data_IF_160816827488
#
_entry.id   IF_160816827488
#
_cell.length_a   1.000
_cell.length_b   1.000
_cell.length_c   1.000
_cell.angle_alpha   90.00
_cell.angle_beta   90.00
_cell.angle_gamma   90.00
#
_symmetry.space_group_name_H-M   'P 1'
#
loop_
_entity.id
_entity.type
_entity.pdbx_description
1 polymer ?
#
# COMPACT_ATOMS: atom_id res chain seq x y z
N UNK A 1 -23.88 18.68 -9.35
CA UNK A 1 -23.81 17.99 -7.90
C UNK A 1 -23.90 16.39 -7.91
N UNK A 2 -23.54 15.31 -8.26
CA UNK A 2 -23.93 13.94 -7.77
C UNK A 2 -24.58 13.81 -6.09
N UNK A 3 -25.79 12.93 -5.49
CA UNK A 3 -25.97 12.97 -4.71
C UNK A 3 -24.54 11.74 -3.53
N UNK A 4 -24.12 12.20 -3.04
CA UNK A 4 -22.95 11.20 -2.35
C UNK A 4 -24.05 10.30 -1.85
N UNK A 5 -23.37 8.42 -2.14
CA UNK A 5 -23.96 7.52 -1.80
C UNK A 5 -23.90 7.37 0.45
N UNK A 6 -25.17 6.91 0.72
CA UNK A 6 -24.83 7.25 2.39
C UNK A 6 -23.98 6.08 2.81
N UNK A 7 -23.74 5.19 2.13
CA UNK A 7 -22.37 3.93 2.68
C UNK A 7 -20.94 4.96 2.66
N UNK A 8 -20.35 5.85 2.30
CA UNK A 8 -19.77 6.38 2.53
C UNK A 8 -19.45 7.43 3.35
N UNK A 9 -20.78 7.81 4.16
CA UNK A 9 -21.27 8.88 4.86
C UNK A 9 -20.48 8.69 6.41
N UNK A 10 -19.55 8.96 7.01
CA UNK A 10 -19.21 8.50 8.21
C UNK A 10 -20.39 9.82 9.17
N UNK A 11 -21.01 9.38 10.41
CA UNK A 11 -21.32 9.89 11.38
C UNK A 11 -20.84 11.33 12.01
N UNK A 12 -21.24 12.07 12.41
CA UNK A 12 -20.89 13.08 12.42
C UNK A 12 -19.56 13.64 13.88
N UNK A 13 -20.19 13.02 14.82
CA UNK A 13 -19.33 12.16 15.70
C UNK A 13 -18.34 11.65 15.83
N UNK A 14 -17.97 11.12 14.29
CA UNK A 14 -16.89 10.45 14.13
C UNK A 14 -15.56 11.01 12.85
N UNK A 15 -16.43 12.43 12.56
CA UNK A 15 -16.06 13.08 11.54
C UNK A 15 -14.58 13.76 12.31
N UNK A 16 -13.41 13.95 11.88
CA UNK A 16 -11.94 14.70 12.33
C UNK A 16 -12.91 16.35 12.33
N UNK A 17 -12.36 16.42 13.63
CA UNK A 17 -12.60 18.27 14.42
C UNK A 17 -11.64 18.85 13.69
N UNK A 18 -11.83 19.58 12.70
CA UNK A 18 -10.94 20.52 12.42
C UNK A 18 -10.77 21.61 13.01
N UNK A 19 -9.55 21.27 14.36
CA UNK A 19 -8.74 22.05 14.91
C UNK A 19 -7.60 22.58 13.95
N UNK A 20 -7.53 23.89 13.64
CA UNK A 20 -6.11 24.77 12.91
C UNK A 20 -4.60 24.26 13.90
N UNK A 21 -4.41 23.31 12.84
CA UNK A 21 -2.72 23.27 13.46
C UNK A 21 -1.91 23.79 12.61
N UNK A 22 -1.28 24.70 13.55
CA UNK A 22 -0.37 25.48 13.25
C UNK A 22 0.77 24.26 13.16
N UNK A 23 0.72 23.97 11.04
CA UNK A 23 1.85 23.11 11.49
C UNK A 23 3.41 24.22 10.91
N UNK A 24 3.95 24.11 11.65
CA UNK A 24 4.86 24.63 11.71
C UNK A 24 6.52 24.23 11.34
N UNK A 25 6.55 22.89 10.89
CA UNK A 25 7.71 22.06 10.34
C UNK A 25 6.88 21.15 8.71
N UNK A 26 8.06 21.67 8.07
CA UNK A 26 7.75 20.66 7.12
C UNK A 26 7.60 19.02 7.08
N UNK A 27 7.57 17.86 6.33
CA UNK A 27 7.27 16.59 6.46
C UNK A 27 9.30 16.57 6.66
N UNK A 28 9.44 15.39 7.10
CA UNK A 28 10.81 14.98 7.02
C UNK A 28 10.91 14.42 5.86
N UNK A 29 12.08 14.67 5.47
CA UNK A 29 12.46 14.17 4.08
C UNK A 29 14.07 14.01 4.35
N UNK A 30 13.75 12.10 4.65
CA UNK A 30 15.22 11.21 4.51
C UNK A 30 16.09 11.16 3.34
N UNK A 31 17.37 11.56 3.49
CA UNK A 31 18.50 11.38 2.51
C UNK A 31 19.05 9.47 2.79
N UNK A 32 18.50 8.16 2.25
CA UNK A 32 19.35 7.30 1.78
C UNK A 32 20.71 7.01 1.35
N UNK A 33 21.71 7.87 0.55
CA UNK A 33 22.66 7.51 0.04
C UNK A 33 23.53 7.38 1.15
N UNK A 34 23.48 7.60 1.94
CA UNK A 34 24.78 7.20 3.14
C UNK A 34 24.34 5.67 3.19
N UNK A 35 23.55 5.32 3.33
CA UNK A 35 23.22 3.34 3.67
C UNK A 35 23.29 2.52 2.03
N UNK A 36 23.71 3.01 0.97
CA UNK A 36 23.74 2.53 -0.54
C UNK A 36 24.81 2.76 -0.66
N UNK A 37 25.90 3.45 0.14
CA UNK A 37 26.92 3.82 -0.60
C UNK A 37 28.09 3.46 0.68
N UNK A 38 27.92 2.81 2.18
CA UNK A 38 28.51 2.69 2.78
C UNK A 38 27.99 1.11 3.67
N UNK A 39 28.71 0.19 3.83
CA UNK A 39 28.62 -0.95 4.64
C UNK A 39 28.59 -0.66 6.45
N UNK A 40 28.65 0.41 6.54
CA UNK A 40 28.53 0.88 8.15
C UNK A 40 26.97 1.41 8.56
N UNK A 41 26.47 1.32 9.45
CA UNK A 41 25.36 1.65 10.01
C UNK A 41 25.54 2.92 10.41
N UNK A 42 24.78 3.85 9.22
CA UNK A 42 24.52 5.71 9.79
C UNK A 42 23.60 5.55 11.00
N UNK A 43 24.36 6.10 12.02
CA UNK A 43 23.56 6.35 13.27
C UNK A 43 22.49 7.64 13.45
N UNK A 44 23.39 8.54 12.70
CA UNK A 44 22.94 9.53 12.71
C UNK A 44 21.20 9.44 11.47
N UNK A 45 21.28 8.52 10.58
CA UNK A 45 20.22 8.71 9.82
C UNK A 45 18.94 7.63 10.93
N UNK A 46 19.55 7.05 11.55
CA UNK A 46 18.97 5.54 12.39
C UNK A 46 17.94 6.76 13.31
N UNK A 47 18.91 7.35 14.08
CA UNK A 47 18.19 8.62 14.62
C UNK A 47 17.17 9.45 14.20
N UNK A 48 17.35 9.89 13.43
CA UNK A 48 16.65 10.69 12.24
C UNK A 48 15.30 10.07 12.13
N UNK A 49 15.33 8.96 11.36
CA UNK A 49 14.15 7.79 11.19
C UNK A 49 13.03 7.75 11.84
N UNK A 50 14.10 7.52 13.45
CA UNK A 50 13.52 7.05 15.09
C UNK A 50 12.22 8.60 15.08
N UNK A 51 13.10 9.36 15.53
CA UNK A 51 12.65 10.89 15.79
C UNK A 51 11.54 11.41 14.66
N UNK A 52 11.31 11.07 13.16
CA UNK A 52 10.23 11.18 12.40
C UNK A 52 8.80 10.18 12.68
N UNK A 53 9.20 8.96 13.15
CA UNK A 53 8.55 8.23 13.03
C UNK A 53 7.52 8.75 14.97
N UNK A 54 8.24 9.35 15.71
CA UNK A 54 7.53 9.31 17.01
C UNK A 54 7.18 10.84 16.78
N UNK A 55 7.61 11.52 16.03
CA UNK A 55 6.73 13.05 15.86
C UNK A 55 5.60 13.10 14.52
N UNK A 56 6.30 12.77 13.35
CA UNK A 56 5.36 12.71 12.51
C UNK A 56 4.19 10.98 12.39
N UNK A 57 5.12 9.95 13.05
CA UNK A 57 4.42 8.76 12.46
C UNK A 57 4.38 8.55 10.63
N UNK A 58 5.27 9.04 10.17
CA UNK A 58 5.65 8.89 8.59
C UNK A 58 7.03 10.35 7.51
N UNK A 59 7.24 9.72 7.02
CA UNK A 59 8.91 10.75 6.62
C UNK A 59 8.52 10.17 4.46
N UNK A 60 9.57 10.98 3.98
CA UNK A 60 9.27 11.09 2.63
C UNK A 60 11.50 10.55 2.90
N UNK A 61 11.21 9.93 1.82
CA UNK A 61 12.60 9.26 1.43
C UNK A 61 13.05 10.28 0.33
N UNK A 62 14.76 10.36 -0.33
CA UNK A 62 15.37 10.93 -1.16
C UNK A 62 16.34 9.75 -1.54
N UNK A 63 17.24 9.85 -2.76
CA UNK A 63 18.44 8.98 -3.14
C UNK A 63 18.10 7.50 -2.47
N UNK A 64 16.79 6.70 -2.68
CA UNK A 64 16.89 5.12 -2.28
C UNK A 64 16.88 4.06 -2.66
N UNK A 65 17.69 4.73 -4.14
CA UNK A 65 18.25 3.73 -5.16
C UNK A 65 17.25 3.55 -6.20
N UNK A 66 16.00 3.73 -6.39
CA UNK A 66 14.90 3.09 -6.86
C UNK A 66 14.48 4.14 -8.25
N UNK A 67 15.06 3.66 -9.44
CA UNK A 67 15.41 4.55 -10.61
C UNK A 67 13.92 5.59 -10.98
N UNK A 68 14.20 6.71 -10.75
CA UNK A 68 12.74 7.49 -11.13
C UNK A 68 11.54 6.91 -12.31
N UNK A 69 12.21 6.70 -13.37
CA UNK A 69 11.63 6.03 -14.37
C UNK A 69 10.61 4.40 -14.24
N UNK A 70 11.54 4.02 -13.68
CA UNK A 70 10.73 2.75 -13.28
C UNK A 70 9.19 3.38 -12.17
N UNK A 71 9.26 4.15 -11.15
CA UNK A 71 8.35 4.73 -10.59
C UNK A 71 7.33 5.22 -11.41
N UNK A 72 7.74 6.08 -12.24
CA UNK A 72 6.88 6.56 -13.04
C UNK A 72 5.91 5.89 -13.97
N UNK A 73 6.78 4.51 -14.36
CA UNK A 73 6.22 3.45 -14.75
C UNK A 73 5.26 2.84 -14.42
N UNK A 74 5.55 2.00 -13.21
CA UNK A 74 4.47 1.26 -12.21
C UNK A 74 3.30 2.86 -11.70
N UNK A 75 3.67 3.89 -11.49
CA UNK A 75 2.48 4.64 -11.28
C UNK A 75 1.48 4.84 -12.24
N UNK A 76 2.17 5.00 -13.63
CA UNK A 76 1.36 4.94 -14.50
C UNK A 76 0.51 3.78 -15.00
N UNK A 77 0.99 2.49 -15.06
CA UNK A 77 0.42 0.94 -14.80
C UNK A 77 -0.61 0.95 -13.81
N UNK A 78 -0.75 1.47 -12.49
CA UNK A 78 -1.33 1.32 -11.89
C UNK A 78 -2.72 2.62 -11.94
N UNK A 79 -2.38 3.57 -12.47
CA UNK A 79 -3.18 4.40 -13.00
C UNK A 79 -4.13 3.62 -13.58
N UNK A 80 -3.53 3.19 -15.29
CA UNK A 80 -4.03 2.32 -16.08
C UNK A 80 -4.96 1.30 -15.86
N UNK A 81 -4.36 0.30 -14.61
CA UNK A 81 -5.57 -0.26 -14.31
C UNK A 81 -6.86 0.06 -13.18
N UNK A 82 -6.63 0.69 -12.13
CA UNK A 82 -7.06 1.46 -11.60
C UNK A 82 -8.49 2.30 -12.39
N UNK A 83 -7.77 3.07 -13.50
CA UNK A 83 -8.85 3.34 -14.38
C UNK A 83 -9.64 2.66 -15.85
N UNK A 84 -9.12 1.11 -15.47
CA UNK A 84 -9.99 0.11 -16.05
C UNK A 84 -11.42 -0.21 -15.66
N UNK A 85 -12.38 -0.06 -16.76
CA UNK A 85 -13.65 -1.22 -15.95
C UNK A 85 -13.97 -1.75 -15.07
N UNK A 86 -14.98 -1.75 -14.10
CA UNK A 86 -15.00 -2.50 -12.96
C UNK A 86 -14.97 -3.71 -13.34
N UNK A 87 -15.71 -4.27 -14.64
CA UNK A 87 -15.83 -5.58 -15.09
C UNK A 87 -14.10 -6.26 -15.21
N UNK A 88 -13.71 -5.39 -15.82
CA UNK A 88 -12.35 -5.87 -15.64
C UNK A 88 -11.33 -6.32 -14.14
N UNK A 89 -11.44 -5.32 -13.46
CA UNK A 89 -10.88 -5.14 -12.07
C UNK A 89 -11.73 -6.56 -11.44
N UNK A 90 -12.98 -6.69 -11.36
CA UNK A 90 -13.36 -8.07 -10.89
C UNK A 90 -12.56 -8.68 -11.18
N UNK A 91 -12.23 -9.42 -12.41
CA UNK A 91 -11.95 -10.28 -12.73
C UNK A 91 -10.74 -10.95 -12.11
N UNK A 92 -9.59 -10.45 -11.00
CA UNK A 92 -8.96 -10.54 -10.40
C UNK A 92 -9.58 -9.96 -8.92
N UNK A 93 -10.68 -9.95 -8.62
CA UNK A 93 -11.17 -9.69 -7.15
C UNK A 93 -11.21 -10.96 -6.10
N UNK A 94 -10.71 -10.16 -5.09
CA UNK A 94 -10.03 -11.05 -3.96
C UNK A 94 -11.59 -11.75 -3.41
N UNK A 95 -11.14 -13.19 -2.41
CA UNK A 95 -12.16 -14.06 -2.46
C UNK A 95 -11.86 -14.82 -0.89
N UNK A 96 -12.43 -15.40 -0.25
CA UNK A 96 -11.64 -16.24 0.90
C UNK A 96 -11.09 -17.75 0.57
N UNK A 97 -10.86 -17.59 -1.29
CA UNK A 97 -10.47 -18.82 -1.61
C UNK A 97 -8.94 -17.86 -1.88
N UNK A 98 -8.86 -16.63 -2.43
CA UNK A 98 -7.53 -16.12 -2.96
C UNK A 98 -7.74 -14.99 -2.42
N UNK A 99 -6.88 -14.51 -1.35
CA UNK A 99 -7.18 -13.14 -0.49
C UNK A 99 -6.33 -11.96 -1.17
N UNK A 100 -5.57 -12.33 -2.39
CA UNK A 100 -4.41 -11.74 -2.90
C UNK A 100 -5.55 -10.89 -4.12
N UNK A 101 -5.55 -9.88 -4.59
CA UNK A 101 -6.14 -9.10 -5.73
C UNK A 101 -6.63 -7.81 -5.49
N UNK A 102 -7.52 -7.50 -6.37
CA UNK A 102 -8.40 -6.01 -6.11
C UNK A 102 -9.41 -6.47 -5.07
N UNK A 103 -9.81 -5.28 -4.64
CA UNK A 103 -10.79 -5.11 -3.91
C UNK A 103 -11.26 -3.71 -3.19
N UNK A 104 -12.93 -3.22 -3.34
CA UNK A 104 -13.70 -2.10 -3.55
C UNK A 104 -14.57 -1.90 -2.24
N UNK A 105 -14.11 -2.94 -1.19
CA UNK A 105 -15.28 -3.41 -0.12
C UNK A 105 -14.58 -3.10 1.02
N UNK A 106 -13.47 -2.29 1.41
CA UNK A 106 -13.17 -2.04 3.03
C UNK A 106 -13.89 -1.04 3.73
N UNK A 107 -13.89 -1.14 4.99
CA UNK A 107 -14.50 -0.50 5.57
C UNK A 107 -13.75 0.32 6.65
N UNK A 108 -13.67 1.97 7.09
CA UNK A 108 -13.09 2.35 8.15
C UNK A 108 -14.26 2.57 9.35
N UNK A 109 -14.16 2.28 10.35
CA UNK A 109 -15.14 2.53 11.44
C UNK A 109 -16.63 2.41 10.96
N UNK A 110 -16.83 1.07 10.54
CA UNK A 110 -18.19 0.57 9.61
C UNK A 110 -18.41 1.38 8.91
N UNK A 111 -18.30 2.29 8.04
CA UNK A 111 -18.69 3.39 6.63
C UNK A 111 -17.07 2.59 5.93
N UNK A 112 -17.81 2.61 4.61
CA UNK A 112 -17.31 1.81 3.02
C UNK A 112 -16.39 3.24 2.92
N UNK A 113 -14.75 2.56 2.46
CA UNK A 113 -13.65 3.40 2.29
C UNK A 113 -13.90 4.13 0.80
N UNK A 114 -13.47 4.82 0.94
CA UNK A 114 -13.60 5.20 -0.86
C UNK A 114 -11.89 5.10 -1.74
N UNK A 115 -11.25 4.03 -0.92
CA UNK A 115 -10.21 3.70 -1.37
C UNK A 115 -10.94 2.21 -2.58
N UNK A 116 -9.81 2.28 -3.60
CA UNK A 116 -10.17 0.62 -4.13
C UNK A 116 -8.43 -0.02 -4.00
N UNK A 117 -8.14 -1.12 -4.09
CA UNK A 117 -7.05 -1.88 -3.40
C UNK A 117 -6.71 -2.82 -4.46
N UNK A 118 -5.30 -3.38 -4.66
CA UNK A 118 -4.93 -4.21 -5.33
C UNK A 118 -3.59 -4.88 -4.27
N UNK A 119 -3.53 -6.16 -3.70
CA UNK A 119 -2.63 -6.78 -2.71
C UNK A 119 -1.91 -7.50 -3.74
N UNK A 120 -1.17 -7.85 -3.32
CA UNK A 120 -0.59 -8.58 -3.90
C UNK A 120 1.00 -9.41 -2.87
N UNK A 121 1.58 -10.23 -3.12
CA UNK A 121 2.87 -10.99 -2.42
C UNK A 121 4.34 -10.68 -3.25
N UNK A 122 5.19 -10.21 -2.28
CA UNK A 122 6.81 -10.07 -3.02
C UNK A 122 6.53 -11.54 -3.26
N UNK A 123 6.79 -12.54 -2.86
CA UNK A 123 7.08 -13.93 -3.10
C UNK A 123 5.29 -14.89 -3.15
N UNK A 124 5.56 -15.42 -4.46
CA UNK A 124 4.50 -16.44 -5.25
C UNK A 124 5.02 -17.59 -5.15
N UNK A 125 4.54 -18.50 -4.94
CA UNK A 125 3.74 -18.82 -4.14
C UNK A 125 4.20 -18.06 -2.70
N UNK A 126 3.33 -17.93 -1.19
CA UNK A 126 3.76 -17.80 0.25
C UNK A 126 3.09 -18.78 0.64
N UNK A 127 3.84 -19.48 1.50
CA UNK A 127 2.90 -20.20 2.65
C UNK A 127 2.71 -19.68 4.32
N UNK A 128 1.78 -19.86 4.69
CA UNK A 128 1.22 -18.89 5.59
C UNK A 128 0.60 -20.10 6.70
N UNK A 129 0.92 -19.68 8.19
CA UNK A 129 -0.15 -20.65 8.96
C UNK A 129 -1.68 -20.13 8.61
N UNK A 130 -2.25 -21.40 8.48
CA UNK A 130 -3.63 -22.06 8.08
C UNK A 130 -4.62 -21.22 9.08
N UNK A 131 -4.49 -21.13 10.43
CA UNK A 131 -5.25 -19.93 11.22
C UNK A 131 -4.29 -19.26 12.62
N UNK A 132 -4.50 -18.87 13.39
CA UNK A 132 -4.07 -18.57 14.35
C UNK A 132 -4.39 -19.27 15.57
N UNK A 133 -4.62 -20.22 15.60
CA UNK A 133 -4.83 -21.12 16.97
C UNK A 133 -3.58 -22.14 17.07
N UNK A 134 -3.28 -21.62 18.31
CA UNK A 134 -1.82 -22.22 18.71
C UNK A 134 -1.80 -23.92 18.11
N UNK A 135 -2.44 -24.45 18.22
CA UNK A 135 -1.98 -26.03 18.24
C UNK A 135 -2.44 -26.11 16.67
N UNK A 136 -2.92 -25.42 15.50
CA UNK A 136 -3.30 -25.29 14.53
C UNK A 136 -2.20 -25.73 13.51
N UNK A 137 -1.19 -26.15 13.08
CA UNK A 137 -0.33 -26.77 12.32
C UNK A 137 -0.36 -26.85 10.91
N UNK A 138 -1.62 -26.54 10.40
CA UNK A 138 -1.99 -26.02 9.14
C UNK A 138 -1.16 -25.23 8.50
N UNK A 139 -1.03 -25.40 7.07
CA UNK A 139 -0.32 -24.72 6.18
C UNK A 139 -1.06 -24.08 4.67
N UNK A 140 -1.20 -23.20 4.81
CA UNK A 140 -2.34 -22.34 3.50
C UNK A 140 -1.11 -22.06 2.33
N UNK A 141 -1.52 -21.98 1.42
CA UNK A 141 -0.40 -22.05 0.28
C UNK A 141 -1.35 -20.65 -0.34
N UNK A 142 -0.97 -19.27 -0.47
CA UNK A 142 -1.17 -18.04 -0.88
C UNK A 142 -0.57 -17.60 -2.05
N UNK A 143 -1.60 -17.47 -3.23
CA UNK A 143 -1.13 -17.16 -4.80
C UNK A 143 -1.16 -15.83 -4.80
N UNK A 144 -0.71 -14.92 -5.61
CA UNK A 144 -1.30 -13.94 -6.40
C UNK A 144 -2.36 -14.00 -7.59
N UNK A 145 -3.26 -13.02 -7.62
CA UNK A 145 -4.07 -13.01 -8.60
C UNK A 145 -3.92 -11.89 -9.81
N UNK A 146 -3.28 -11.50 -11.11
CA UNK A 146 -2.58 -11.13 -11.89
C UNK A 146 -3.24 -10.20 -12.65
N UNK A 147 -3.84 -8.99 -12.93
CA UNK A 147 -4.66 -8.59 -14.38
C UNK A 147 -3.56 -9.09 -15.27
N UNK A 148 -4.67 -9.57 -16.04
CA UNK A 148 -4.34 -9.15 -17.75
C UNK A 148 -4.04 -8.30 -18.41
N UNK A 149 -4.17 -7.18 -17.80
CA UNK A 149 -4.59 -5.73 -18.47
C UNK A 149 -4.21 -4.81 -17.08
N UNK A 150 -3.55 -4.30 -17.00
CA UNK A 150 -2.19 -3.58 -18.59
C UNK A 150 -1.71 -4.42 -18.10
N UNK A 151 -0.89 -5.55 -19.35
CA UNK A 151 0.08 -6.37 -19.73
C UNK A 151 1.26 -6.28 -19.18
N UNK A 152 1.68 -4.96 -18.65
CA UNK A 152 3.16 -4.69 -17.68
C UNK A 152 3.05 -4.70 -16.59
N UNK A 153 1.66 -4.74 -16.02
CA UNK A 153 1.46 -4.72 -14.62
C UNK A 153 2.49 -5.62 -13.50
N UNK A 154 2.29 -6.80 -14.07
CA UNK A 154 2.62 -8.29 -13.51
C UNK A 154 3.97 -7.88 -13.14
N UNK A 155 4.58 -7.95 -14.17
CA UNK A 155 5.99 -7.39 -14.61
C UNK A 155 6.92 -6.33 -13.98
N UNK A 156 6.23 -5.23 -13.78
CA UNK A 156 6.49 -4.00 -13.54
C UNK A 156 6.39 -4.19 -12.02
N UNK A 157 5.52 -4.23 -11.30
CA UNK A 157 5.09 -4.24 -10.06
C UNK A 157 5.95 -5.49 -9.31
N UNK A 158 6.47 -6.82 -9.83
CA UNK A 158 7.37 -7.78 -9.86
C UNK A 158 8.75 -6.98 -9.78
N UNK A 159 9.70 -6.70 -10.31
CA UNK A 159 10.85 -5.67 -10.45
C UNK A 159 10.85 -4.53 -9.79
N UNK A 160 10.09 -4.17 -9.58
CA UNK A 160 9.47 -3.00 -8.71
C UNK A 160 10.13 -3.37 -7.07
N UNK A 161 9.66 -4.78 -6.42
CA UNK A 161 9.91 -5.00 -5.12
C UNK A 161 11.19 -5.63 -4.98
N UNK A 162 11.74 -5.92 -6.16
CA UNK A 162 13.24 -6.97 -6.07
C UNK A 162 14.25 -5.77 -5.76
#
# INVERSE_FOLDING_TARGET
MGEVDSAFIQPIDHRPKLKPIEVTDEIPVLDLSSVLNSENSDQQLISEIGSACQTWGFFQVINHGVPAELLRKVEAVAKEFFAASFEEKRKVQRDALYPMGYHDSEHTKNVRDWKEVFDFLAHDPTEVPASHEPDDEGIRVLTNQWPQYPPEFRYLFIYFIQ
#
